data_IF_249913366295
#
_entry.id   IF_249913366295
#
_cell.length_a   1.000
_cell.length_b   1.000
_cell.length_c   1.000
_cell.angle_alpha   90.00
_cell.angle_beta   90.00
_cell.angle_gamma   90.00
#
_symmetry.space_group_name_H-M   'P 1'
#
loop_
_entity.id
_entity.type
_entity.pdbx_description
1 polymer ?
#
# COMPACT_ATOMS: atom_id res chain seq x y z
N UNK A 1 -25.37 -4.42 -8.53
CA UNK A 1 -23.81 -4.07 -8.91
C UNK A 1 -23.19 -3.58 -10.07
N UNK A 2 -24.07 -3.42 -11.10
CA UNK A 2 -23.81 -2.66 -12.27
C UNK A 2 -24.37 -0.96 -12.06
N UNK A 3 -24.69 -0.77 -10.96
CA UNK A 3 -25.11 0.84 -10.74
C UNK A 3 -23.68 1.28 -9.76
N UNK A 4 -23.17 0.35 -9.38
CA UNK A 4 -21.75 0.72 -8.70
C UNK A 4 -20.99 1.01 -8.91
N UNK A 5 -20.43 -0.08 -10.50
CA UNK A 5 -19.42 0.38 -11.29
C UNK A 5 -20.14 1.38 -12.32
N UNK A 6 -20.84 1.68 -12.65
CA UNK A 6 -20.75 3.35 -13.23
C UNK A 6 -20.92 4.26 -12.67
N UNK A 7 -21.09 4.37 -10.96
CA UNK A 7 -21.01 5.38 -10.43
C UNK A 7 -19.29 5.66 -10.26
N UNK A 8 -18.83 4.63 -10.16
CA UNK A 8 -17.21 4.54 -10.01
C UNK A 8 -16.42 5.38 -11.11
N UNK A 9 -17.03 4.58 -12.29
CA UNK A 9 -16.56 5.16 -13.73
C UNK A 9 -16.76 6.71 -14.06
N UNK A 10 -18.30 7.08 -13.82
CA UNK A 10 -18.60 8.57 -13.38
C UNK A 10 -17.68 9.38 -12.98
N UNK A 11 -17.13 8.66 -11.40
CA UNK A 11 -16.43 9.28 -10.44
C UNK A 11 -14.54 9.70 -11.39
N UNK A 12 -14.64 8.52 -11.64
CA UNK A 12 -13.21 9.38 -12.15
C UNK A 12 -13.01 9.92 -13.47
N UNK A 13 -13.93 9.59 -14.17
CA UNK A 13 -14.04 10.71 -15.42
C UNK A 13 -14.79 12.24 -14.92
N UNK A 14 -15.15 12.28 -14.02
CA UNK A 14 -15.65 14.12 -13.51
C UNK A 14 -14.80 14.08 -12.85
N UNK A 15 -13.14 13.65 -12.57
CA UNK A 15 -11.73 13.79 -11.55
C UNK A 15 -11.14 14.74 -12.72
N UNK A 16 -11.08 13.41 -13.49
CA UNK A 16 -9.97 14.04 -15.30
C UNK A 16 -11.06 14.89 -15.71
N UNK A 17 -12.12 15.10 -16.09
CA UNK A 17 -12.69 16.96 -16.70
C UNK A 17 -12.25 18.36 -15.78
N UNK A 18 -12.44 17.79 -14.25
CA UNK A 18 -11.79 18.81 -13.49
C UNK A 18 -10.15 19.13 -13.25
N UNK A 19 -9.82 18.10 -13.85
CA UNK A 19 -8.29 18.34 -13.43
C UNK A 19 -7.86 19.10 -15.19
N UNK A 20 -8.88 18.97 -16.18
CA UNK A 20 -8.24 19.72 -17.37
C UNK A 20 -9.35 21.07 -17.69
N UNK A 21 -10.49 21.36 -16.59
CA UNK A 21 -10.81 22.31 -16.57
C UNK A 21 -10.20 23.32 -15.39
N UNK A 22 -9.30 23.05 -14.69
CA UNK A 22 -8.49 23.81 -14.06
C UNK A 22 -7.35 24.64 -14.78
N UNK A 23 -6.67 23.58 -15.54
CA UNK A 23 -5.37 23.99 -16.24
C UNK A 23 -5.51 24.70 -17.51
N UNK A 24 -7.36 24.46 -18.11
CA UNK A 24 -7.60 25.92 -19.37
C UNK A 24 -8.44 27.16 -18.77
N UNK A 25 -8.53 27.15 -16.89
CA UNK A 25 -8.51 28.28 -17.07
C UNK A 25 -7.61 29.48 -16.76
N UNK A 26 -6.48 29.09 -17.11
CA UNK A 26 -5.48 30.37 -16.80
C UNK A 26 -4.72 30.84 -18.29
N UNK A 27 -5.50 30.07 -19.38
CA UNK A 27 -5.39 31.11 -20.96
C UNK A 27 -6.77 31.16 -21.69
N UNK A 28 -6.20 32.02 -21.91
CA UNK A 28 -7.30 32.86 -22.87
C UNK A 28 -8.74 32.56 -23.69
N UNK A 29 -9.51 33.44 -23.56
CA UNK A 29 -10.78 33.61 -24.38
C UNK A 29 -9.81 33.53 -25.88
N UNK A 30 -10.94 32.60 -26.86
CA UNK A 30 -11.36 32.62 -28.27
C UNK A 30 -12.33 31.56 -28.16
N UNK A 31 -13.58 31.49 -28.66
CA UNK A 31 -14.60 30.97 -29.39
C UNK A 31 -13.88 30.04 -30.63
N UNK A 32 -14.67 28.75 -30.55
CA UNK A 32 -15.01 27.93 -31.57
C UNK A 32 -16.11 26.93 -31.16
N UNK A 33 -17.35 26.85 -31.34
CA UNK A 33 -18.16 25.66 -31.28
C UNK A 33 -17.99 24.28 -31.98
N UNK A 34 -17.73 23.40 -31.40
CA UNK A 34 -17.69 22.24 -31.18
C UNK A 34 -18.58 21.45 -30.55
N UNK A 35 -19.46 20.69 -31.66
CA UNK A 35 -21.04 20.27 -31.57
C UNK A 35 -19.91 18.58 -30.71
N UNK A 36 -20.54 18.85 -29.50
CA UNK A 36 -20.48 17.44 -28.80
C UNK A 36 -21.22 16.46 -29.11
N UNK A 37 -21.00 15.98 -30.02
CA UNK A 37 -21.55 14.36 -30.14
C UNK A 37 -22.66 14.04 -28.71
N UNK A 38 -23.57 14.03 -28.31
CA UNK A 38 -24.31 13.31 -27.18
C UNK A 38 -24.20 12.37 -26.71
N UNK A 39 -23.75 11.78 -26.65
CA UNK A 39 -23.64 10.28 -25.38
C UNK A 39 -24.72 10.65 -24.33
N UNK A 40 -25.61 9.82 -24.66
CA UNK A 40 -27.00 9.50 -24.38
C UNK A 40 -26.66 8.59 -22.82
N UNK A 41 -26.82 9.77 -21.98
CA UNK A 41 -26.77 9.36 -20.78
C UNK A 41 -27.91 9.05 -20.13
N UNK A 42 -28.58 8.29 -19.82
CA UNK A 42 -29.83 7.64 -19.68
C UNK A 42 -30.12 9.07 -18.54
N UNK A 43 -31.25 10.06 -18.72
CA UNK A 43 -31.68 10.89 -17.72
C UNK A 43 -32.20 10.64 -16.50
N UNK A 44 -32.12 9.29 -16.07
CA UNK A 44 -32.50 9.00 -15.02
C UNK A 44 -31.40 8.24 -13.92
N UNK A 45 -29.97 8.90 -14.77
CA UNK A 45 -28.67 8.38 -13.83
C UNK A 45 -28.01 10.43 -13.51
N UNK A 46 -28.78 10.87 -14.01
CA UNK A 46 -28.22 12.21 -13.76
C UNK A 46 -28.99 13.09 -12.83
N UNK A 47 -30.27 12.79 -12.40
CA UNK A 47 -31.18 13.15 -11.32
C UNK A 47 -30.80 12.94 -10.17
N UNK A 48 -29.60 11.48 -9.84
CA UNK A 48 -29.32 11.14 -8.34
C UNK A 48 -27.87 10.88 -8.55
N UNK A 49 -27.10 11.70 -9.12
CA UNK A 49 -25.68 11.76 -8.95
C UNK A 49 -25.88 13.06 -8.83
N UNK A 50 -26.01 13.42 -7.15
CA UNK A 50 -25.28 15.09 -6.40
C UNK A 50 -23.93 14.87 -6.65
N UNK A 51 -23.03 15.40 -7.69
CA UNK A 51 -21.80 15.31 -7.94
C UNK A 51 -21.21 16.51 -6.72
N UNK A 52 -20.07 15.92 -5.58
CA UNK A 52 -20.00 16.46 -4.93
C UNK A 52 -19.66 17.98 -4.84
N UNK A 53 -19.64 19.24 -4.34
CA UNK A 53 -19.58 20.44 -4.28
C UNK A 53 -17.94 20.33 -3.92
N UNK A 54 -17.87 19.71 -2.18
CA UNK A 54 -16.73 19.69 -1.27
C UNK A 54 -15.76 18.81 -1.00
N UNK A 55 -14.44 18.82 -1.30
CA UNK A 55 -13.93 17.32 -1.05
C UNK A 55 -14.38 16.93 0.08
N UNK A 56 -14.96 17.15 1.70
CA UNK A 56 -15.82 16.41 2.32
C UNK A 56 -16.59 15.91 1.96
N UNK A 57 -17.27 16.09 0.59
CA UNK A 57 -18.85 15.36 0.17
C UNK A 57 -18.02 14.04 -0.35
N UNK A 58 -16.92 14.25 -1.38
CA UNK A 58 -15.78 12.99 -1.92
C UNK A 58 -15.52 11.89 -0.54
N UNK A 59 -14.70 12.47 0.37
CA UNK A 59 -14.28 11.57 1.18
C UNK A 59 -15.99 11.02 1.89
N UNK A 60 -16.83 11.57 1.87
CA UNK A 60 -18.00 10.67 2.71
C UNK A 60 -18.35 9.56 1.20
N UNK A 61 -18.25 10.05 0.28
CA UNK A 61 -18.52 8.99 -0.78
C UNK A 61 -17.15 7.78 -0.37
N UNK A 62 -16.28 8.11 -0.69
CA UNK A 62 -15.43 7.31 -0.54
C UNK A 62 -15.61 6.26 0.92
N UNK A 63 -15.43 6.91 1.79
CA UNK A 63 -15.75 5.74 3.36
C UNK A 63 -16.93 5.00 3.26
N UNK A 64 -18.09 5.41 2.53
CA UNK A 64 -19.32 4.47 2.25
C UNK A 64 -18.89 3.53 0.61
N UNK A 65 -17.74 3.74 0.08
CA UNK A 65 -17.62 3.18 -1.09
C UNK A 65 -16.27 1.40 -0.82
N UNK A 66 -15.21 2.61 -0.24
CA UNK A 66 -14.25 1.68 0.69
C UNK A 66 -14.95 0.81 1.55
N UNK A 67 -14.70 -0.54 1.80
CA UNK A 67 -15.17 -0.97 2.94
C UNK A 67 -13.95 -0.69 4.41
N UNK A 68 -14.84 -0.32 5.67
CA UNK A 68 -13.81 -0.18 6.70
C UNK A 68 -13.35 -1.33 6.78
N UNK A 69 -12.05 -1.23 6.78
CA UNK A 69 -11.21 -3.35 7.55
C UNK A 69 -11.46 -3.03 8.63
N UNK A 70 -12.06 -3.99 9.29
CA UNK A 70 -12.72 -4.11 10.45
C UNK A 70 -10.81 -4.18 11.50
N UNK A 71 -10.84 -3.31 12.48
CA UNK A 71 -9.59 -3.15 13.79
C UNK A 71 -9.23 -4.66 13.75
N UNK A 72 -8.42 -5.47 13.56
CA UNK A 72 -8.08 -6.58 13.96
C UNK A 72 -7.73 -6.69 15.23
N UNK A 73 -7.59 -6.27 16.45
CA UNK A 73 -7.28 -5.96 17.73
C UNK A 73 -8.32 -4.97 18.14
N UNK A 74 -9.19 -5.09 19.37
CA UNK A 74 -9.84 -4.19 19.85
C UNK A 74 -9.45 -4.13 21.70
N UNK A 75 -9.04 -4.86 22.14
CA UNK A 75 -8.90 -5.51 23.05
C UNK A 75 -7.26 -5.43 24.29
N UNK A 76 -6.18 -4.52 23.90
CA UNK A 76 -5.21 -4.34 24.33
C UNK A 76 -4.77 -2.79 24.92
N UNK A 77 -3.62 -3.37 25.53
CA UNK A 77 -3.29 -1.71 26.88
C UNK A 77 -2.01 -1.18 26.11
N UNK A 78 -2.21 -0.19 26.20
CA UNK A 78 -0.74 0.44 25.87
C UNK A 78 0.55 0.41 25.73
N UNK A 79 0.87 -0.65 27.04
CA UNK A 79 2.47 -1.02 27.11
C UNK A 79 2.42 -2.04 26.70
N UNK A 80 1.86 -2.62 26.02
CA UNK A 80 1.91 -4.16 25.46
C UNK A 80 2.34 -3.85 23.96
N UNK A 81 2.18 -3.19 23.29
CA UNK A 81 1.96 -2.39 21.79
C UNK A 81 3.24 -2.81 21.18
N UNK A 82 4.10 -2.43 21.28
CA UNK A 82 5.20 -2.99 20.19
C UNK A 82 5.90 -4.86 20.39
N UNK A 83 5.58 -5.07 21.76
CA UNK A 83 5.58 -6.79 21.79
C UNK A 83 4.42 -7.39 20.75
N UNK A 84 3.12 -7.17 20.91
CA UNK A 84 1.92 -7.80 19.73
C UNK A 84 2.17 -7.45 18.55
N UNK A 85 2.71 -5.83 18.01
CA UNK A 85 3.21 -5.57 16.50
C UNK A 85 4.13 -6.24 15.98
N UNK A 86 5.78 -6.84 17.01
CA UNK A 86 6.01 -7.84 16.72
C UNK A 86 6.17 -8.85 16.74
N UNK A 87 4.76 -9.13 17.36
CA UNK A 87 4.49 -11.00 17.40
C UNK A 87 3.88 -10.97 15.68
N UNK A 88 2.99 -9.95 15.69
CA UNK A 88 2.27 -9.71 13.98
C UNK A 88 2.97 -10.25 13.02
N UNK A 89 4.59 -9.47 12.76
CA UNK A 89 5.29 -9.38 12.17
C UNK A 89 5.78 -10.70 11.85
N UNK A 90 6.13 -11.70 13.44
CA UNK A 90 7.12 -12.12 13.40
C UNK A 90 5.45 -13.42 12.59
N UNK A 91 4.67 -13.91 12.82
CA UNK A 91 3.24 -14.36 12.04
C UNK A 91 3.79 -13.78 10.77
N UNK A 92 3.44 -13.53 10.20
CA UNK A 92 3.67 -13.23 8.85
C UNK A 92 4.72 -13.56 8.17
N UNK A 93 5.88 -13.71 8.86
CA UNK A 93 7.26 -14.55 8.56
C UNK A 93 7.16 -15.58 8.48
N UNK A 94 6.50 -16.72 9.38
CA UNK A 94 6.83 -17.58 9.73
C UNK A 94 6.54 -18.55 8.69
N UNK A 95 6.25 -18.77 7.52
CA UNK A 95 6.31 -19.31 6.37
C UNK A 95 7.91 -18.94 5.53
N UNK A 96 8.47 -18.40 6.14
CA UNK A 96 9.93 -18.11 5.68
C UNK A 96 10.48 -19.21 6.44
N UNK A 97 11.16 -20.48 5.78
CA UNK A 97 12.06 -21.30 6.30
C UNK A 97 12.90 -20.52 6.46
N UNK A 98 13.88 -20.94 8.22
CA UNK A 98 15.01 -20.00 9.14
C UNK A 98 15.96 -20.84 8.54
N UNK A 99 16.16 -22.12 8.40
CA UNK A 99 17.11 -23.23 8.39
C UNK A 99 18.37 -23.07 7.76
N UNK A 100 18.34 -22.22 6.26
CA UNK A 100 19.81 -22.54 5.75
C UNK A 100 20.43 -21.13 5.54
N UNK A 101 19.81 -20.09 6.48
CA UNK A 101 20.37 -18.48 5.99
C UNK A 101 21.60 -18.71 7.15
N UNK A 102 22.74 -18.71 6.22
CA UNK A 102 24.26 -18.87 6.96
C UNK A 102 24.55 -16.87 7.73
N UNK A 103 23.97 -16.61 7.80
CA UNK A 103 24.43 -15.01 7.55
C UNK A 103 25.28 -15.00 9.15
N UNK A 104 26.63 -14.67 9.00
CA UNK A 104 27.38 -13.46 9.56
C UNK A 104 27.19 -12.32 10.20
N UNK A 105 26.14 -12.54 10.69
CA UNK A 105 25.42 -10.83 10.70
C UNK A 105 25.96 -9.92 12.43
N UNK A 106 26.34 -8.68 12.01
CA UNK A 106 26.77 -8.14 13.30
C UNK A 106 25.58 -7.68 14.51
N UNK A 107 25.41 -8.01 15.57
CA UNK A 107 25.06 -7.72 16.77
C UNK A 107 25.34 -6.13 16.63
N UNK A 108 25.76 -5.10 16.92
CA UNK A 108 25.99 -4.56 17.17
C UNK A 108 25.31 -3.18 16.98
N UNK A 109 24.46 -2.52 17.86
CA UNK A 109 24.18 -1.38 17.26
C UNK A 109 24.58 -0.45 16.82
N UNK A 110 24.16 0.39 15.69
CA UNK A 110 25.01 1.45 15.19
C UNK A 110 24.25 2.76 15.92
N UNK A 111 25.21 4.22 16.08
CA UNK A 111 24.64 5.36 16.52
C UNK A 111 23.19 5.57 15.66
N UNK A 112 22.27 6.37 16.43
CA UNK A 112 21.02 7.00 15.76
C UNK A 112 21.44 8.13 14.31
N UNK A 113 22.69 8.61 14.68
CA UNK A 113 23.00 9.44 13.61
C UNK A 113 22.79 8.63 12.09
N UNK A 114 23.97 7.46 11.91
CA UNK A 114 23.84 6.30 11.07
C UNK A 114 22.47 6.08 10.67
N UNK A 115 21.47 5.40 11.10
CA UNK A 115 20.35 5.01 10.82
C UNK A 115 19.41 6.59 10.37
N UNK A 116 19.47 7.51 10.94
CA UNK A 116 19.49 8.60 10.58
C UNK A 116 19.52 9.36 8.85
N UNK A 117 21.07 9.04 9.07
CA UNK A 117 21.30 9.75 7.80
C UNK A 117 21.36 8.22 6.50
N UNK A 118 21.30 7.28 7.21
CA UNK A 118 20.57 6.54 5.62
C UNK A 118 19.64 6.18 5.41
N UNK A 119 18.40 6.67 5.83
CA UNK A 119 16.65 6.88 5.42
C UNK A 119 16.78 8.13 4.95
N UNK A 120 17.93 9.31 5.07
CA UNK A 120 17.90 10.43 4.56
C UNK A 120 18.19 10.32 3.07
N UNK A 121 19.44 9.62 2.96
CA UNK A 121 20.25 8.78 1.74
C UNK A 121 19.16 7.97 1.21
N UNK A 122 18.39 7.47 1.56
CA UNK A 122 17.47 6.33 0.39
C UNK A 122 16.58 7.52 -1.23
N UNK A 123 16.72 6.92 -2.09
CA UNK A 123 16.36 7.50 -3.11
C UNK A 123 14.78 7.39 -3.52
N UNK A 124 14.07 8.17 -2.37
CA UNK A 124 12.94 8.01 -2.25
C UNK A 124 11.62 9.38 -2.55
N UNK A 125 10.65 9.24 -2.96
CA UNK A 125 9.80 9.91 -3.05
C UNK A 125 9.16 9.64 -1.79
N UNK A 126 8.60 8.63 -0.93
CA UNK A 126 7.59 8.74 0.37
C UNK A 126 8.82 9.39 1.15
N UNK A 127 8.34 9.88 2.18
CA UNK A 127 9.25 10.49 3.41
C UNK A 127 9.39 9.52 4.60
N UNK A 128 10.72 9.20 4.82
CA UNK A 128 11.31 8.35 5.73
C UNK A 128 11.64 9.07 6.46
N UNK A 129 10.83 9.89 7.87
CA UNK A 129 11.52 10.35 9.08
C UNK A 129 11.83 9.13 9.79
N UNK A 130 12.88 9.44 10.87
CA UNK A 130 13.66 8.54 11.89
C UNK A 130 12.84 9.54 12.86
N UNK A 131 12.43 7.98 13.83
CA UNK A 131 11.84 8.80 15.05
C UNK A 131 12.40 7.09 15.91
N UNK A 132 12.45 7.16 17.46
CA UNK A 132 12.10 6.17 18.06
C UNK A 132 11.24 4.96 17.50
N UNK A 133 10.14 5.09 17.06
CA UNK A 133 9.25 3.95 16.21
C UNK A 133 9.67 3.40 15.24
N UNK A 134 10.50 4.24 14.48
CA UNK A 134 10.99 3.08 13.13
C UNK A 134 12.30 2.49 14.00
N UNK A 135 13.28 3.44 14.29
CA UNK A 135 14.51 2.66 15.47
C UNK A 135 14.14 1.29 15.57
N UNK A 136 12.55 1.03 16.78
CA UNK A 136 12.60 -0.45 16.89
C UNK A 136 12.47 -1.27 16.27
N UNK A 137 11.59 -0.64 14.84
CA UNK A 137 11.32 -1.66 13.70
C UNK A 137 12.20 -2.40 13.07
N UNK A 138 13.78 -0.79 12.59
CA UNK A 138 14.60 -0.87 12.37
C UNK A 138 15.43 -2.44 12.64
N UNK A 139 15.60 -2.36 13.80
CA UNK A 139 16.05 -2.63 14.83
C UNK A 139 16.06 -4.42 14.67
N UNK A 140 14.38 -4.42 15.03
CA UNK A 140 13.75 -5.76 14.97
C UNK A 140 14.02 -6.73 13.45
N UNK A 141 14.01 -5.81 12.41
CA UNK A 141 14.37 -6.20 11.17
C UNK A 141 16.04 -6.80 11.36
N UNK A 142 17.23 -5.53 11.53
CA UNK A 142 18.40 -6.08 11.59
C UNK A 142 18.83 -7.21 12.14
N UNK A 143 18.36 -7.09 13.37
CA UNK A 143 19.12 -7.98 14.61
C UNK A 143 18.09 -9.14 15.07
N UNK A 144 17.08 -9.03 15.02
CA UNK A 144 16.05 -9.97 15.46
C UNK A 144 15.67 -11.14 14.72
N UNK A 145 15.57 -10.85 12.88
CA UNK A 145 14.88 -11.24 12.55
C UNK A 145 15.53 -11.42 11.12
N UNK A 146 17.39 -11.54 11.18
CA UNK A 146 17.93 -11.40 10.04
C UNK A 146 17.82 -12.20 8.73
N UNK A 147 17.68 -13.51 9.53
CA UNK A 147 17.23 -14.59 8.48
C UNK A 147 16.25 -14.60 7.62
N UNK A 148 15.00 -14.05 8.06
CA UNK A 148 13.97 -13.91 7.78
C UNK A 148 14.12 -12.50 6.30
N UNK A 149 15.14 -11.57 6.98
CA UNK A 149 15.43 -10.70 6.06
C UNK A 149 16.06 -10.85 4.87
N UNK A 150 17.38 -12.15 5.22
CA UNK A 150 18.06 -12.71 3.90
C UNK A 150 16.74 -12.96 3.07
N UNK A 151 15.73 -14.29 3.42
CA UNK A 151 15.03 -14.66 2.95
C UNK A 151 13.96 -13.22 2.12
N UNK A 152 13.72 -12.73 2.63
CA UNK A 152 12.99 -11.50 1.61
C UNK A 152 13.70 -10.47 0.42
N UNK A 153 14.78 -10.35 0.90
CA UNK A 153 15.74 -10.23 -0.13
C UNK A 153 15.87 -11.19 -1.00
N UNK A 154 15.88 -12.47 -0.78
CA UNK A 154 15.71 -13.19 -1.78
C UNK A 154 14.39 -13.70 -2.53
N UNK A 155 13.73 -13.82 -1.75
CA UNK A 155 12.04 -13.23 -2.53
C UNK A 155 11.99 -12.16 -3.35
N UNK A 156 12.44 -10.95 -2.84
CA UNK A 156 12.35 -9.77 -3.33
C UNK A 156 12.73 -9.95 -5.38
N UNK A 157 13.84 -10.98 -5.10
CA UNK A 157 14.27 -10.85 -6.79
C UNK A 157 13.25 -11.72 -7.67
N UNK A 158 12.39 -12.33 -7.35
CA UNK A 158 11.05 -12.61 -8.05
C UNK A 158 10.04 -11.81 -7.86
N UNK A 159 9.92 -10.92 -6.85
CA UNK A 159 8.72 -9.96 -7.18
C UNK A 159 8.36 -8.96 -7.15
N UNK A 160 9.95 -8.54 -7.05
CA UNK A 160 10.34 -6.33 -7.09
C UNK A 160 9.96 -6.42 -8.37
N UNK A 161 10.56 -7.08 -9.30
CA UNK A 161 10.88 -6.80 -11.25
C UNK A 161 9.02 -6.65 -11.75
N UNK A 162 8.29 -7.37 -11.10
CA UNK A 162 6.52 -7.65 -11.64
C UNK A 162 6.49 -5.84 -10.86
N UNK A 163 6.83 -6.11 -9.21
CA UNK A 163 5.67 -4.68 -8.70
C UNK A 163 6.64 -3.44 -9.28
N UNK A 164 7.70 -3.68 -9.72
CA UNK A 164 8.47 -2.18 -9.95
C UNK A 164 7.90 -1.76 -11.58
N UNK A 165 7.81 -2.80 -12.55
CA UNK A 165 6.78 -2.80 -13.59
C UNK A 165 5.65 -1.89 -13.85
N UNK A 166 4.93 -1.86 -13.06
CA UNK A 166 3.47 -2.08 -12.88
C UNK A 166 3.31 -0.88 -12.01
N UNK A 167 4.43 -0.18 -11.17
CA UNK A 167 4.48 1.45 -10.14
C UNK A 167 4.73 2.28 -10.92
N UNK A 168 5.84 1.56 -12.07
CA UNK A 168 6.25 2.82 -12.94
C UNK A 168 5.14 2.89 -13.97
N UNK A 169 4.18 1.96 -14.63
CA UNK A 169 2.95 2.13 -15.65
C UNK A 169 2.06 3.15 -14.45
N UNK A 170 1.84 2.93 -13.54
CA UNK A 170 0.82 4.14 -12.89
C UNK A 170 1.47 5.28 -12.39
N UNK A 171 2.85 5.49 -12.76
CA UNK A 171 3.58 6.41 -12.40
C UNK A 171 3.39 6.97 -10.62
N UNK A 172 3.35 5.68 -9.64
CA UNK A 172 3.68 5.62 -8.40
C UNK A 172 5.18 5.13 -7.79
N UNK A 173 5.76 5.79 -6.50
CA UNK A 173 6.57 5.30 -5.98
C UNK A 173 7.46 3.91 -5.77
N UNK A 174 8.23 3.93 -6.49
CA UNK A 174 8.99 2.25 -5.98
C UNK A 174 9.65 1.88 -5.14
N UNK A 175 8.79 2.79 -3.71
CA UNK A 175 9.05 2.28 -2.72
C UNK A 175 7.99 1.63 -2.00
N UNK A 176 6.64 1.50 -2.57
CA UNK A 176 5.66 0.72 -2.61
C UNK A 176 5.54 -0.76 -2.69
N UNK A 177 6.74 -0.72 -3.57
CA UNK A 177 6.93 -2.44 -3.52
C UNK A 177 7.25 -2.66 -2.03
N UNK A 178 7.31 -2.33 -0.98
CA UNK A 178 7.65 -2.80 -0.04
C UNK A 178 6.34 -3.38 0.99
N UNK A 179 5.55 -2.37 0.21
CA UNK A 179 3.87 -2.94 0.74
C UNK A 179 3.92 -4.59 1.13
N UNK A 180 3.68 -5.24 0.40
CA UNK A 180 3.98 -6.50 0.26
C UNK A 180 4.52 -7.48 1.08
N UNK A 181 5.94 -6.80 2.09
CA UNK A 181 6.56 -7.69 2.74
C UNK A 181 5.88 -7.38 3.91
N UNK A 182 5.31 -5.99 4.33
CA UNK A 182 4.83 -6.03 5.82
C UNK A 182 2.75 -6.74 5.83
N UNK A 183 2.49 -6.89 4.39
CA UNK A 183 1.22 -7.45 4.46
C UNK A 183 1.38 -8.76 4.45
N UNK A 184 2.18 -9.66 3.80
CA UNK A 184 2.43 -10.92 3.25
C UNK A 184 3.67 -12.02 3.56
N UNK A 185 4.79 -11.18 4.11
CA UNK A 185 6.09 -11.27 3.72
C UNK A 185 6.36 -12.18 2.29
N UNK A 186 5.77 -11.73 1.52
CA UNK A 186 5.92 -11.86 0.46
C UNK A 186 5.35 -13.68 -0.23
N UNK A 187 3.95 -13.48 0.77
CA UNK A 187 3.78 -14.92 0.04
C UNK A 187 2.48 -14.89 -0.61
N UNK A 188 2.29 -15.01 -2.21
CA UNK A 188 1.03 -14.89 -2.49
C UNK A 188 0.00 -16.03 -1.85
N UNK A 189 0.23 -16.96 -1.20
CA UNK A 189 -0.89 -17.64 -1.21
C UNK A 189 -0.98 -17.03 0.75
N UNK A 190 -0.98 -16.09 0.87
CA UNK A 190 -0.89 -15.83 2.52
C UNK A 190 -2.71 -15.66 2.88
N UNK A 191 -3.24 -15.84 4.08
CA UNK A 191 -4.59 -15.24 3.97
C UNK A 191 -4.54 -15.14 5.53
N UNK A 192 -5.25 -13.81 5.75
CA UNK A 192 -5.26 -13.53 6.98
C UNK A 192 -6.66 -14.00 7.57
N UNK A 193 -7.02 -14.37 8.79
CA UNK A 193 -8.27 -14.63 9.52
C UNK A 193 -9.09 -14.03 9.24
N UNK A 194 -9.37 -12.76 9.01
CA UNK A 194 -10.21 -12.19 7.93
C UNK A 194 -10.72 -12.11 7.23
N UNK A 195 -10.03 -12.97 6.08
CA UNK A 195 -10.17 -12.79 4.76
C UNK A 195 -9.39 -12.06 3.62
N UNK A 196 -8.51 -11.14 4.35
CA UNK A 196 -7.52 -10.72 3.37
C UNK A 196 -6.51 -11.94 2.65
N UNK A 197 -5.95 -11.47 1.68
CA UNK A 197 -5.66 -12.59 0.51
C UNK A 197 -4.32 -12.08 -0.32
N UNK A 198 -3.27 -13.12 -0.57
CA UNK A 198 -2.16 -13.08 -1.40
C UNK A 198 -1.42 -12.11 -0.86
N UNK A 199 -0.48 -11.43 -2.23
CA UNK A 199 0.86 -10.55 -1.64
C UNK A 199 0.58 -9.22 -0.72
N UNK A 200 -0.93 -8.39 -1.49
CA UNK A 200 -0.98 -7.15 -1.48
C UNK A 200 -2.44 -7.10 0.10
N UNK A 201 -2.74 -8.41 0.40
CA UNK A 201 -3.67 -8.71 1.84
C UNK A 201 -5.05 -8.21 1.08
N UNK A 202 -5.68 -8.16 0.15
CA UNK A 202 -6.65 -7.86 -0.07
C UNK A 202 -7.80 -8.45 0.54
N UNK A 203 -8.73 -7.51 1.04
CA UNK A 203 -10.24 -8.20 1.40
C UNK A 203 -11.03 -8.17 -0.05
N UNK A 204 -12.03 -9.18 -0.12
CA UNK A 204 -12.29 -10.03 -1.20
C UNK A 204 -13.90 -8.11 -1.61
N UNK A 205 -14.31 -7.53 -0.92
CA UNK A 205 -14.82 -6.46 -1.76
C UNK A 205 -14.35 -5.29 -2.47
N UNK A 206 -12.64 -5.10 -1.41
CA UNK A 206 -11.95 -4.51 -2.10
C UNK A 206 -11.35 -4.64 -3.46
N UNK A 207 -10.99 -6.09 -3.33
CA UNK A 207 -10.23 -6.77 -4.46
C UNK A 207 -11.26 -6.57 -5.72
N UNK A 208 -12.93 -7.23 -5.34
CA UNK A 208 -14.24 -6.56 -6.68
C UNK A 208 -14.00 -5.46 -7.11
N UNK A 209 -13.68 -4.52 -5.98
CA UNK A 209 -13.84 -2.87 -6.49
C UNK A 209 -12.64 -2.85 -7.42
N UNK A 210 -11.18 -3.05 -7.13
CA UNK A 210 -10.52 -3.15 -8.13
C UNK A 210 -10.24 -3.56 -8.97
N UNK A 211 -11.13 -4.47 -9.56
CA UNK A 211 -11.26 -5.26 -10.96
C UNK A 211 -10.65 -6.91 -10.47
N UNK A 212 -10.66 -7.73 -9.20
CA UNK A 212 -10.17 -8.82 -9.14
C UNK A 212 -11.23 -9.79 -8.97
N UNK A 213 -11.07 -10.92 -9.53
CA UNK A 213 -12.50 -12.27 -9.52
C UNK A 213 -12.24 -12.79 -8.59
N UNK A 214 -13.17 -12.83 -7.96
CA UNK A 214 -13.27 -13.22 -6.38
C UNK A 214 -14.34 -14.32 -6.37
N UNK A 215 -14.35 -15.54 -6.50
CA UNK A 215 -15.32 -16.32 -6.29
C UNK A 215 -14.63 -18.38 -5.57
N UNK A 216 -15.84 -19.10 -6.10
CA UNK A 216 -15.38 -20.38 -5.11
C UNK A 216 -14.41 -21.29 -6.00
N UNK A 217 -14.17 -20.70 -7.24
CA UNK A 217 -13.30 -21.08 -8.23
C UNK A 217 -11.70 -20.61 -8.93
N UNK A 218 -12.06 -19.22 -8.46
CA UNK A 218 -10.97 -18.10 -8.73
C UNK A 218 -11.05 -17.15 -7.75
N UNK A 219 -9.57 -17.09 -7.37
CA UNK A 219 -9.23 -16.07 -6.38
C UNK A 219 -7.76 -15.04 -6.65
N UNK A 220 -8.73 -14.45 -7.67
CA UNK A 220 -7.15 -13.34 -7.93
C UNK A 220 -6.18 -12.55 -7.55
N UNK A 221 -6.76 -12.65 -6.33
CA UNK A 221 -6.19 -12.00 -5.32
C UNK A 221 -4.53 -12.60 -4.93
N UNK A 222 -4.60 -13.80 -5.12
CA UNK A 222 -3.25 -14.73 -5.32
C UNK A 222 -2.73 -14.58 -6.46
N UNK A 223 -2.42 -13.84 -7.57
CA UNK A 223 -2.33 -13.90 -8.79
C UNK A 223 -1.20 -12.38 -8.73
N UNK A 224 0.23 -12.28 -8.37
CA UNK A 224 1.33 -11.40 -8.30
C UNK A 224 1.16 -10.39 -9.14
N UNK A 225 0.41 -10.09 -10.41
CA UNK A 225 0.32 -9.79 -11.49
C UNK A 225 -0.76 -8.58 -11.45
N UNK A 226 -2.16 -9.45 -11.65
CA UNK A 226 -3.24 -8.83 -11.56
C UNK A 226 -3.69 -8.11 -10.13
N UNK A 227 -3.25 -9.15 -8.95
CA UNK A 227 -2.68 -8.37 -8.15
C UNK A 227 -2.20 -7.22 -7.25
N UNK A 228 -1.18 -6.99 -8.02
CA UNK A 228 -0.48 -5.87 -8.40
C UNK A 228 -1.09 -4.35 -8.84
N UNK A 229 -1.22 -5.08 -10.40
CA UNK A 229 -2.41 -4.11 -11.09
C UNK A 229 -3.71 -3.57 -10.25
N UNK A 230 -4.13 -4.23 -9.23
CA UNK A 230 -5.47 -3.66 -8.28
C UNK A 230 -4.86 -2.98 -7.28
N UNK A 231 -3.70 -3.46 -6.68
CA UNK A 231 -2.78 -2.26 -5.70
C UNK A 231 -2.78 -1.19 -6.21
N UNK A 232 -1.87 -0.63 -7.21
CA UNK A 232 -1.91 0.38 -7.91
C UNK A 232 -3.10 1.18 -7.97
N UNK A 233 -3.95 0.49 -8.80
CA UNK A 233 -5.21 1.43 -9.40
C UNK A 233 -5.77 1.85 -7.48
N UNK A 234 -5.62 1.15 -6.76
CA UNK A 234 -6.15 1.71 -5.33
C UNK A 234 -5.14 2.78 -4.55
N UNK A 235 -3.88 2.35 -4.99
CA UNK A 235 -2.99 3.01 -4.12
C UNK A 235 -3.03 4.65 -4.80
N UNK A 236 -3.29 4.51 -6.27
CA UNK A 236 -3.70 6.10 -6.67
C UNK A 236 -4.84 6.66 -6.72
N UNK A 237 -5.94 5.94 -6.45
CA UNK A 237 -7.14 6.49 -5.81
C UNK A 237 -6.92 7.25 -4.65
N UNK A 238 -6.49 6.46 -3.52
CA UNK A 238 -6.29 7.41 -2.37
C UNK A 238 -4.87 8.52 -2.40
N UNK A 239 -4.17 8.28 -3.43
CA UNK A 239 -3.28 9.47 -3.51
C UNK A 239 -4.14 10.74 -3.84
N UNK A 240 -5.14 10.76 -5.22
CA UNK A 240 -5.93 11.48 -5.46
C UNK A 240 -6.35 12.09 -4.28
N UNK A 241 -6.45 11.70 -3.21
CA UNK A 241 -7.22 12.16 -1.81
C UNK A 241 -6.80 13.15 -1.16
N UNK A 242 -5.36 12.34 -0.54
CA UNK A 242 -5.13 12.55 0.56
C UNK A 242 -3.59 13.53 0.27
N UNK A 243 -3.07 13.35 -1.22
CA UNK A 243 -2.00 13.95 -1.39
C UNK A 243 -0.48 14.18 -0.56
N UNK A 244 -0.83 12.88 0.14
CA UNK A 244 0.31 12.21 1.25
C UNK A 244 0.74 10.84 1.51
N UNK A 245 1.90 10.50 0.83
CA UNK A 245 2.02 8.96 0.58
C UNK A 245 1.77 8.36 1.88
N UNK A 246 2.29 8.70 3.40
CA UNK A 246 2.12 8.22 4.47
C UNK A 246 0.34 8.10 5.40
N UNK A 247 -0.18 8.93 4.46
CA UNK A 247 -1.60 9.09 4.84
C UNK A 247 -2.28 8.17 3.87
N UNK A 248 -1.94 8.10 2.75
CA UNK A 248 -1.80 7.03 1.85
C UNK A 248 -1.77 5.30 2.52
N UNK A 249 -0.90 5.01 2.85
CA UNK A 249 -0.25 3.65 3.50
C UNK A 249 -1.08 3.48 4.68
N UNK A 250 -1.18 4.63 5.61
CA UNK A 250 -1.93 4.41 6.30
C UNK A 250 -3.37 3.96 6.21
N UNK A 251 -4.26 4.84 5.30
CA UNK A 251 -5.50 4.48 4.70
C UNK A 251 -5.59 2.92 4.11
N UNK A 252 -4.90 2.75 3.55
CA UNK A 252 -4.63 1.14 3.05
C UNK A 252 -4.71 0.47 4.36
N UNK A 253 -4.17 0.78 4.87
CA UNK A 253 -3.90 -0.44 6.30
C UNK A 253 -5.53 -0.32 6.92
N UNK A 254 -6.30 1.27 7.66
CA UNK A 254 -7.08 0.89 8.52
C UNK A 254 -8.25 1.37 7.11
N UNK A 255 -8.01 1.68 6.17
CA UNK A 255 -8.79 2.43 5.28
C UNK A 255 -9.15 4.04 5.70
N UNK A 256 -9.89 4.29 4.35
CA UNK A 256 -10.08 5.84 4.28
C UNK A 256 -10.38 6.53 5.51
N UNK A 257 -11.93 5.48 6.00
CA UNK A 257 -12.96 6.41 7.27
C UNK A 257 -12.20 6.62 8.72
N UNK A 258 -11.07 5.35 8.96
CA UNK A 258 -10.54 5.57 10.14
C UNK A 258 -9.59 7.15 9.56
N UNK A 259 -8.65 6.98 8.61
CA UNK A 259 -7.97 8.39 8.61
C UNK A 259 -8.33 9.75 8.33
N UNK A 260 -9.54 9.53 8.04
CA UNK A 260 -10.50 11.01 8.05
C UNK A 260 -11.39 11.03 9.74
N UNK A 261 -11.40 10.01 10.05
CA UNK A 261 -11.49 10.24 11.79
C UNK A 261 -10.19 10.95 12.14
N UNK A 262 -9.16 10.45 12.50
CA UNK A 262 -8.11 10.85 12.61
C UNK A 262 -7.70 12.55 12.35
N UNK A 263 -8.35 12.48 10.89
CA UNK A 263 -7.53 14.15 10.38
C UNK A 263 -8.61 15.17 11.41
N UNK A 264 -9.71 14.61 11.08
CA UNK A 264 -10.83 15.89 11.75
C UNK A 264 -10.11 16.03 13.45
N UNK A 265 -9.73 14.77 13.96
CA UNK A 265 -9.70 14.64 15.80
C UNK A 265 -8.36 15.49 15.90
N UNK A 266 -7.37 15.54 14.47
CA UNK A 266 -6.22 16.20 14.66
C UNK A 266 -6.78 17.55 14.11
N UNK A 267 -7.90 18.33 14.13
CA UNK A 267 -7.93 19.92 13.73
C UNK A 267 -7.74 20.11 12.56
N UNK A 268 -8.07 18.99 11.69
CA UNK A 268 -7.78 18.94 9.79
C UNK A 268 -6.50 19.06 9.67
N UNK A 269 -5.22 18.53 10.35
CA UNK A 269 -3.65 17.91 10.14
C UNK A 269 -4.18 17.18 8.88
N UNK A 270 -3.45 17.79 7.74
CA UNK A 270 -3.28 16.21 6.43
C UNK A 270 -1.91 16.14 7.02
N UNK A 271 -1.28 15.27 7.78
CA UNK A 271 -0.28 14.82 7.71
C UNK A 271 -0.60 13.06 9.13
N UNK A 272 0.42 12.34 8.57
CA UNK A 272 0.91 11.56 9.41
C UNK A 272 0.75 11.11 10.53
N UNK A 273 2.00 12.09 11.19
CA UNK A 273 2.30 12.16 12.21
C UNK A 273 1.69 13.28 13.02
N UNK A 274 1.36 14.36 12.55
CA UNK A 274 0.25 15.18 13.51
C UNK A 274 -1.46 14.25 13.75
N UNK A 275 -1.68 12.96 12.94
CA UNK A 275 -2.90 12.50 13.23
C UNK A 275 -2.58 10.89 13.67
N UNK A 276 -1.54 10.53 14.22
CA UNK A 276 -0.50 9.45 14.33
C UNK A 276 -1.69 9.05 15.70
N UNK A 277 -2.26 10.03 16.85
CA UNK A 277 -2.07 9.21 18.12
C UNK A 277 -3.81 9.26 18.06
N UNK A 278 -4.36 9.19 16.75
CA UNK A 278 -5.48 9.34 16.67
C UNK A 278 -6.14 8.43 15.88
N UNK A 279 -4.91 7.56 15.07
CA UNK A 279 -4.97 6.30 14.30
C UNK A 279 -5.70 5.38 15.21
N UNK A 280 -6.16 4.32 14.32
CA UNK A 280 -6.15 3.36 15.18
C UNK A 280 -4.89 2.43 15.62
N UNK A 281 -4.73 2.00 16.32
CA UNK A 281 -3.40 1.45 17.37
C UNK A 281 -2.33 0.56 16.12
N UNK A 282 -2.96 -0.17 15.70
CA UNK A 282 -2.12 -0.99 14.08
C UNK A 282 -2.14 -0.39 13.36
N UNK A 283 -2.54 0.59 12.76
CA UNK A 283 -1.92 1.51 12.03
C UNK A 283 -1.39 2.55 12.48
N UNK A 284 -0.85 3.11 13.69
CA UNK A 284 0.11 3.59 14.30
C UNK A 284 1.47 3.06 14.16
N UNK A 285 1.65 1.95 13.35
CA UNK A 285 2.93 1.53 13.76
C UNK A 285 3.10 0.78 12.09
N UNK A 286 2.17 0.64 11.45
CA UNK A 286 2.11 0.28 9.99
C UNK A 286 3.33 1.02 8.75
N UNK A 287 2.85 2.42 9.29
CA UNK A 287 4.01 3.46 8.48
C UNK A 287 5.66 3.69 9.02
N UNK A 288 5.92 3.64 10.56
CA UNK A 288 6.70 2.77 11.10
C UNK A 288 7.51 1.48 10.44
N UNK A 289 6.99 0.50 10.17
CA UNK A 289 6.81 -1.05 9.89
C UNK A 289 7.38 -0.73 8.02
N UNK A 290 6.78 0.36 7.47
CA UNK A 290 6.79 -0.14 6.30
C UNK A 290 8.26 0.79 5.80
N UNK A 291 8.48 1.71 6.70
CA UNK A 291 10.24 3.16 6.70
C UNK A 291 11.10 2.14 6.88
N UNK A 292 10.72 1.01 8.23
CA UNK A 292 12.08 -0.13 8.57
C UNK A 292 12.04 -1.20 7.59
N UNK A 293 10.57 -1.61 6.96
CA UNK A 293 11.14 -2.56 5.90
C UNK A 293 11.94 -1.88 4.47
N UNK A 294 11.57 -0.97 4.19
CA UNK A 294 12.57 -0.30 3.52
C UNK A 294 14.31 -0.45 3.02
N UNK A 295 13.98 0.39 4.67
CA UNK A 295 15.58 0.58 5.36
C UNK A 295 16.51 -0.88 5.27
N UNK A 296 15.22 -1.77 5.67
CA UNK A 296 15.96 -3.21 5.66
C UNK A 296 16.71 -3.99 4.68
N UNK A 297 15.38 -3.94 3.73
CA UNK A 297 15.90 -4.06 2.41
C UNK A 297 16.82 -3.44 1.96
N UNK A 298 17.28 -2.13 1.94
CA UNK A 298 17.98 -1.33 1.20
C UNK A 298 19.37 -1.73 1.49
N UNK A 299 19.50 -1.84 3.38
CA UNK A 299 20.97 -2.12 3.79
C UNK A 299 21.23 -2.94 4.75
N UNK A 300 20.47 -4.48 3.99
CA UNK A 300 20.55 -5.46 5.04
C UNK A 300 22.42 -6.29 4.95
N UNK A 301 22.72 -5.68 3.90
CA UNK A 301 23.91 -6.01 3.75
C UNK A 301 24.96 -5.65 4.76
N UNK A 302 24.68 -4.40 4.80
CA UNK A 302 25.71 -3.44 5.67
C UNK A 302 25.43 -3.62 7.72
N UNK A 303 24.10 -4.36 7.16
CA UNK A 303 24.05 -5.01 8.54
C UNK A 303 24.91 -6.76 9.00
N UNK A 304 25.77 -6.99 7.74
CA UNK A 304 25.87 -8.38 7.54
C UNK A 304 24.35 -9.64 7.20
N UNK A 305 23.99 -9.05 6.89
CA UNK A 305 22.20 -9.69 6.95
C UNK A 305 23.01 -10.53 4.79
N UNK A 306 23.68 -11.34 4.64
CA UNK A 306 23.51 -11.96 3.40
C UNK A 306 22.14 -12.49 2.47
N UNK A 307 22.02 -11.95 1.27
CA UNK A 307 21.35 -12.73 0.51
C UNK A 307 21.43 -14.07 0.49
N UNK A 308 20.24 -14.86 0.72
CA UNK A 308 20.35 -16.24 0.46
C UNK A 308 20.47 -16.55 -0.55
N UNK A 309 21.13 -17.47 -1.04
CA UNK A 309 21.19 -17.95 -3.18
C UNK A 309 20.11 -18.79 -3.17
N UNK A 310 19.69 -18.31 -4.59
CA UNK A 310 18.48 -18.77 -5.03
C UNK A 310 18.78 -19.87 -5.29
N UNK A 311 17.69 -20.54 -5.25
CA UNK A 311 17.71 -22.62 -5.30
C UNK A 311 17.11 -22.60 -6.52
N UNK A 312 16.57 -22.06 -7.49
CA UNK A 312 16.21 -21.54 -8.79
C UNK A 312 16.68 -20.66 -9.71
N UNK A 313 17.26 -20.53 -10.66
CA UNK A 313 17.12 -19.50 -11.31
C UNK A 313 15.79 -19.23 -12.14
N UNK A 314 15.27 -17.54 -11.92
CA UNK A 314 14.54 -17.43 -12.51
C UNK A 314 14.28 -17.27 -14.28
N UNK A 315 15.07 -17.55 -14.81
CA UNK A 315 15.20 -17.21 -16.27
C UNK A 315 13.93 -18.24 -16.55
N UNK A 316 13.16 -17.73 -17.03
CA UNK A 316 11.58 -18.03 -17.71
C UNK A 316 11.99 -18.36 -19.20
N UNK A 317 11.68 -19.17 -20.12
CA UNK A 317 11.59 -19.29 -21.37
C UNK A 317 9.71 -19.11 -21.67
N UNK A 318 9.24 -18.69 -22.84
CA UNK A 318 8.22 -19.09 -23.45
C UNK A 318 8.38 -19.99 -24.51
N UNK A 319 7.37 -21.03 -24.04
CA UNK A 319 6.97 -21.73 -25.14
C UNK A 319 5.74 -21.52 -26.10
N UNK A 320 5.53 -21.60 -26.79
CA UNK A 320 4.33 -21.00 -27.65
C UNK A 320 3.73 -23.00 -27.79
N UNK A 321 2.97 -23.28 -27.43
CA UNK A 321 2.40 -24.33 -28.38
C UNK A 321 1.52 -24.19 -29.17
N UNK A 322 1.34 -24.64 -30.10
CA UNK A 322 -0.12 -24.29 -31.04
C UNK A 322 -0.48 -26.03 -30.72
N UNK A 323 -1.66 -25.70 -30.55
CA UNK A 323 -3.08 -26.57 -29.99
C UNK A 323 -4.10 -26.28 -31.28
#
# INVERSE_FOLDING_TARGET
MKKILTIFIGLVAALSLRAEVADSLNTHCINDSIAVDTLVVDTLVADTLMVPETLDSLEAIIDTIVPVIPPFYTQWNDSDLTDIEMRSLEWSLRWLDTTDCTSTHDTTTLPDAVYKARLQALPCVIEMPYNERVRAFILWYVRRSPKQVAKLMRMSEYYFPIFEETLARYDLPYELKNLPIIESALNPMARSHVGAAGLWQFMPATAKLFGLEVNSLVDERMDPIKSTEAACRFLSSMYAVYHDWNLVIAAYNCGSGNVNKAIRRAGGKRDFWSIYPFLPRETRNYVPIFIAANYAMTYGQEHGICKAPAEKTLLTDTIRTNR
#
